data_IF_618117739696
#
_entry.id   IF_618117739696
#
_cell.length_a   1.000
_cell.length_b   1.000
_cell.length_c   1.000
_cell.angle_alpha   90.00
_cell.angle_beta   90.00
_cell.angle_gamma   90.00
#
_symmetry.space_group_name_H-M   'P 1'
#
loop_
_entity.id
_entity.type
_entity.pdbx_description
1 polymer ?
#
# COMPACT_ATOMS: atom_id res chain seq x y z
N UNK A 1 -20.53 10.23 7.79
CA UNK A 1 -20.65 8.70 6.99
C UNK A 1 -20.74 8.73 5.81
N UNK A 2 -21.65 9.05 4.89
CA UNK A 2 -21.90 9.18 3.83
C UNK A 2 -20.65 9.86 2.89
N UNK A 3 -19.77 11.46 3.28
CA UNK A 3 -19.09 11.73 2.47
C UNK A 3 -17.25 11.32 2.69
N UNK A 4 -17.08 10.09 3.97
CA UNK A 4 -15.86 9.50 4.06
C UNK A 4 -15.95 8.61 3.52
N UNK A 5 -17.31 7.74 3.08
CA UNK A 5 -17.38 6.58 2.04
C UNK A 5 -16.54 7.14 1.13
N UNK A 6 -17.36 8.29 0.35
CA UNK A 6 -17.24 8.88 -0.74
C UNK A 6 -15.24 8.52 -1.13
N UNK A 7 -14.92 9.23 0.21
CA UNK A 7 -13.21 9.76 0.22
C UNK A 7 -12.64 7.96 0.03
N UNK A 8 -13.08 6.96 0.36
CA UNK A 8 -12.10 5.83 0.80
C UNK A 8 -12.93 4.74 -0.23
N UNK A 9 -13.71 4.91 -1.04
CA UNK A 9 -14.20 4.31 -2.44
C UNK A 9 -13.33 5.30 -3.65
N UNK A 10 -12.79 6.45 -3.24
CA UNK A 10 -12.06 6.90 -4.71
C UNK A 10 -10.78 6.21 -4.16
N UNK A 11 -10.36 6.62 -2.98
CA UNK A 11 -9.05 6.12 -2.42
C UNK A 11 -8.50 4.98 -3.07
N UNK A 12 -9.29 3.39 -2.58
CA UNK A 12 -9.17 2.00 -2.94
C UNK A 12 -9.75 2.09 -4.92
N UNK A 13 -10.54 3.03 -5.51
CA UNK A 13 -10.13 2.75 -6.67
C UNK A 13 -9.29 3.38 -7.58
N UNK A 14 -8.60 4.34 -7.00
CA UNK A 14 -7.22 4.83 -7.62
C UNK A 14 -5.91 3.47 -7.16
N UNK A 15 -5.96 3.29 -5.98
CA UNK A 15 -5.46 1.98 -5.54
C UNK A 15 -5.44 0.89 -6.63
N UNK A 16 -6.66 0.12 -6.86
CA UNK A 16 -6.92 -0.80 -7.98
C UNK A 16 -6.63 -0.35 -9.40
N UNK A 17 -6.28 0.64 -9.71
CA UNK A 17 -5.75 1.11 -10.99
C UNK A 17 -4.57 1.20 -11.20
N UNK A 18 -4.10 1.06 -9.97
CA UNK A 18 -2.59 1.52 -9.60
C UNK A 18 -2.06 0.37 -10.03
N UNK A 19 -2.72 -0.34 -9.17
CA UNK A 19 -2.01 -1.59 -8.83
C UNK A 19 -2.38 -2.55 -9.99
N UNK A 20 -3.86 -2.65 -10.99
CA UNK A 20 -3.87 -3.42 -12.46
C UNK A 20 -2.79 -2.79 -13.20
N UNK A 21 -1.99 -1.12 -13.28
CA UNK A 21 -1.07 -1.10 -14.13
C UNK A 21 0.12 -2.02 -13.41
N UNK A 22 0.44 -1.84 -12.94
CA UNK A 22 1.46 -2.51 -11.78
C UNK A 22 1.86 -3.88 -12.10
N UNK A 23 0.97 -4.70 -12.09
CA UNK A 23 0.63 -6.01 -12.68
C UNK A 23 0.63 -6.30 -14.11
N UNK A 24 0.41 -5.33 -14.90
CA UNK A 24 0.66 -5.37 -16.50
C UNK A 24 1.87 -4.75 -16.28
N UNK A 25 2.48 -4.33 -15.94
CA UNK A 25 4.09 -3.49 -15.84
C UNK A 25 4.99 -5.12 -15.56
N UNK A 26 4.61 -5.65 -14.35
CA UNK A 26 4.98 -7.02 -14.35
C UNK A 26 4.92 -8.32 -15.48
N UNK A 27 3.93 -7.96 -16.24
CA UNK A 27 3.73 -9.10 -17.13
C UNK A 27 4.39 -8.52 -18.32
N UNK A 28 4.33 -7.19 -18.87
CA UNK A 28 5.57 -6.79 -19.82
C UNK A 28 6.73 -6.84 -19.65
N UNK A 29 7.42 -7.14 -18.54
CA UNK A 29 8.47 -7.38 -17.80
C UNK A 29 9.33 -8.42 -18.34
N UNK A 30 8.55 -9.39 -17.79
CA UNK A 30 8.40 -11.22 -17.48
C UNK A 30 8.38 -11.61 -18.93
N UNK A 31 7.56 -11.06 -19.91
CA UNK A 31 7.83 -11.08 -21.39
C UNK A 31 8.59 -10.68 -22.75
N UNK A 32 9.36 -9.26 -22.15
CA UNK A 32 9.97 -8.95 -23.02
C UNK A 32 11.00 -8.62 -22.48
N UNK A 33 11.54 -8.45 -21.28
CA UNK A 33 12.96 -8.17 -20.77
C UNK A 33 13.78 -9.75 -20.88
N UNK A 34 14.84 -9.69 -21.54
CA UNK A 34 15.49 -11.22 -20.89
C UNK A 34 15.59 -11.48 -19.85
N UNK A 35 15.63 -10.99 -19.04
CA UNK A 35 16.18 -11.28 -17.41
C UNK A 35 14.50 -11.67 -16.56
N UNK A 36 13.54 -11.45 -17.60
CA UNK A 36 12.05 -11.41 -17.05
C UNK A 36 11.74 -12.46 -16.23
N UNK A 37 12.24 -13.29 -14.97
CA UNK A 37 11.60 -14.78 -14.43
C UNK A 37 11.48 -14.17 -12.79
N UNK A 38 10.66 -12.75 -12.71
CA UNK A 38 10.44 -12.64 -11.84
C UNK A 38 8.88 -13.64 -10.87
N UNK A 39 9.27 -14.35 -10.40
CA UNK A 39 7.59 -15.10 -9.40
C UNK A 39 6.63 -13.86 -8.96
N UNK A 40 5.45 -13.91 -9.68
CA UNK A 40 4.40 -13.21 -9.98
C UNK A 40 3.74 -13.65 -8.52
N UNK A 41 4.32 -14.60 -7.42
CA UNK A 41 4.25 -14.82 -6.22
C UNK A 41 4.12 -13.87 -4.92
N UNK A 42 5.52 -13.40 -5.39
CA UNK A 42 6.50 -12.21 -4.32
C UNK A 42 5.77 -11.29 -4.85
N UNK A 43 5.00 -10.75 -5.81
CA UNK A 43 4.35 -9.47 -6.52
C UNK A 43 3.08 -9.60 -5.69
N UNK A 44 2.39 -10.80 -6.10
CA UNK A 44 0.73 -10.83 -5.09
C UNK A 44 0.81 -10.75 -3.70
N UNK A 45 2.08 -10.78 -3.01
CA UNK A 45 2.30 -11.19 -1.68
C UNK A 45 2.47 -9.32 -1.00
N UNK A 46 3.07 -8.96 -2.05
CA UNK A 46 3.64 -7.95 -1.43
C UNK A 46 2.13 -6.89 -1.42
N UNK A 47 1.19 -6.73 -3.19
CA UNK A 47 0.16 -6.51 -2.82
C UNK A 47 -0.97 -6.92 -2.21
N UNK A 48 -0.47 -7.97 -1.49
CA UNK A 48 -1.90 -8.43 -0.61
C UNK A 48 -1.38 -7.92 0.69
N UNK A 49 -0.13 -7.68 1.21
CA UNK A 49 0.53 -6.50 2.51
C UNK A 49 -0.23 -5.34 2.12
N UNK A 50 -0.21 -4.39 1.09
CA UNK A 50 -0.50 -3.54 0.82
C UNK A 50 -2.04 -2.99 0.51
N UNK A 51 -2.79 -4.36 0.34
CA UNK A 51 -4.34 -3.70 0.45
C UNK A 51 -4.57 -4.17 1.88
N UNK A 52 -3.69 -4.79 2.74
CA UNK A 52 -4.30 -4.96 4.07
C UNK A 52 -4.56 -4.01 4.63
N UNK A 53 -3.21 -2.66 4.50
CA UNK A 53 -2.88 -2.13 5.12
C UNK A 53 -3.91 -0.48 4.86
N UNK A 54 -4.15 -0.28 3.42
CA UNK A 54 -5.41 0.70 2.70
C UNK A 54 -6.57 0.31 3.54
N UNK A 55 -6.77 -0.92 3.46
CA UNK A 55 -8.13 -1.38 3.98
C UNK A 55 -8.15 -0.97 5.75
N UNK A 56 -6.79 -1.52 6.23
CA UNK A 56 -6.98 -1.05 7.97
C UNK A 56 -6.99 0.49 8.62
N UNK A 57 -6.15 1.27 7.45
CA UNK A 57 -6.23 2.67 7.48
C UNK A 57 -7.67 3.37 7.36
N UNK A 58 -8.46 2.73 6.24
CA UNK A 58 -9.28 3.42 5.97
C UNK A 58 -10.52 2.73 6.59
N UNK A 59 -10.59 1.73 7.50
CA UNK A 59 -11.51 1.95 8.45
C UNK A 59 -10.99 2.46 9.74
N UNK A 60 -10.35 2.98 9.72
CA UNK A 60 -9.82 3.87 11.33
C UNK A 60 -10.30 4.95 10.16
N UNK A 61 -10.23 5.45 9.44
CA UNK A 61 -11.11 6.80 8.89
C UNK A 61 -12.43 6.96 9.00
N UNK A 62 -13.10 5.97 8.45
CA UNK A 62 -14.12 5.62 8.35
C UNK A 62 -15.25 5.38 9.84
N UNK A 63 -14.18 4.68 11.12
CA UNK A 63 -14.71 4.83 12.43
C UNK A 63 -14.47 6.46 12.93
N UNK A 64 -13.74 7.09 12.60
CA UNK A 64 -13.46 8.78 13.01
C UNK A 64 -12.36 8.60 14.17
N UNK A 65 -11.62 7.57 14.74
CA UNK A 65 -10.59 7.78 15.73
C UNK A 65 -9.67 8.45 15.35
N UNK A 66 -9.78 9.78 16.23
CA UNK A 66 -8.66 10.37 15.86
C UNK A 66 -7.05 10.39 15.75
N UNK A 67 -6.22 10.74 15.51
CA UNK A 67 -4.89 10.80 15.68
C UNK A 67 -3.93 9.15 15.73
N UNK A 68 -5.08 8.16 15.29
CA UNK A 68 -4.74 6.89 15.34
C UNK A 68 -4.48 6.32 14.09
N UNK A 69 -4.69 6.64 12.16
CA UNK A 69 -4.08 6.39 11.28
C UNK A 69 -2.73 6.27 11.08
N UNK A 70 -1.97 7.68 11.54
CA UNK A 70 -0.69 7.70 11.49
C UNK A 70 0.30 6.17 12.61
N UNK A 71 -0.02 5.99 13.93
CA UNK A 71 0.40 4.86 14.30
C UNK A 71 -0.15 3.81 14.02
N UNK A 72 -1.60 3.20 13.30
CA UNK A 72 -1.69 2.10 12.56
C UNK A 72 -0.71 1.93 11.57
N UNK A 73 -0.39 2.97 10.62
CA UNK A 73 0.36 3.11 9.31
C UNK A 73 1.66 2.32 10.11
N UNK A 74 2.24 3.13 10.88
CA UNK A 74 3.21 2.93 11.49
C UNK A 74 3.65 1.51 11.89
N UNK A 75 2.97 0.70 12.37
CA UNK A 75 2.91 -0.43 12.47
C UNK A 75 3.00 -0.96 11.63
N UNK A 76 2.24 -1.06 10.75
CA UNK A 76 2.36 -1.81 9.12
C UNK A 76 3.56 -1.82 8.64
N UNK A 77 3.99 -0.75 8.19
CA UNK A 77 5.57 -0.50 8.24
C UNK A 77 6.19 -0.99 8.60
N UNK A 78 6.49 -1.18 10.23
CA UNK A 78 7.03 -2.04 10.66
C UNK A 78 7.10 -3.52 10.42
N UNK A 79 5.82 -4.15 10.59
CA UNK A 79 5.74 -5.30 10.27
C UNK A 79 5.85 -5.64 8.34
N UNK A 80 5.63 -4.80 7.69
CA UNK A 80 6.28 -4.66 6.40
C UNK A 80 7.77 -5.22 6.30
N UNK A 81 8.54 -4.41 7.02
CA UNK A 81 9.89 -4.49 7.23
C UNK A 81 10.33 -5.59 7.14
N UNK A 82 9.96 -6.43 8.79
CA UNK A 82 10.26 -7.36 9.13
C UNK A 82 9.80 -8.65 8.30
N UNK A 83 8.42 -8.40 7.27
CA UNK A 83 8.32 -9.53 6.29
C UNK A 83 9.02 -9.76 4.96
N UNK A 84 9.98 -8.19 4.57
CA UNK A 84 10.45 -8.20 3.62
C UNK A 84 11.97 -8.98 4.01
N UNK A 85 12.66 -8.72 5.32
CA UNK A 85 13.21 -9.66 5.94
C UNK A 85 13.57 -11.06 5.57
N UNK A 86 12.14 -11.39 6.49
CA UNK A 86 11.64 -12.97 6.56
C UNK A 86 12.18 -13.65 4.76
N UNK A 87 11.31 -12.49 3.69
CA UNK A 87 11.52 -13.55 2.37
C UNK A 87 12.78 -12.81 1.78
N UNK A 88 13.94 -12.36 2.35
CA UNK A 88 15.07 -11.58 2.38
C UNK A 88 16.36 -12.86 2.71
N UNK A 89 15.92 -13.66 3.82
CA UNK A 89 16.42 -14.80 3.97
C UNK A 89 15.81 -16.30 3.79
N UNK A 90 14.69 -16.43 3.91
CA UNK A 90 13.84 -17.93 3.55
C UNK A 90 13.61 -18.53 1.90
N UNK A 91 13.37 -16.95 1.51
CA UNK A 91 12.84 -17.22 -0.53
C UNK A 91 14.06 -17.05 -1.19
N UNK A 92 14.62 -18.20 -1.75
CA UNK A 92 15.11 -18.14 -2.64
C UNK A 92 15.03 -17.22 -3.77
N UNK A 93 13.94 -17.41 -4.41
CA UNK A 93 13.58 -16.80 -6.10
C UNK A 93 12.85 -15.16 -5.19
N UNK A 94 13.53 -14.50 -4.23
CA UNK A 94 13.20 -13.18 -3.74
C UNK A 94 14.75 -12.46 -3.53
N UNK A 95 15.71 -13.90 -2.79
CA UNK A 95 17.33 -13.32 -2.96
C UNK A 95 17.58 -13.37 -4.02
N UNK A 96 17.55 -13.90 -5.52
CA UNK A 96 18.07 -14.05 -6.36
C UNK A 96 17.70 -12.58 -7.46
N UNK A 97 16.39 -12.12 -6.99
CA UNK A 97 16.02 -10.45 -7.40
C UNK A 97 15.64 -9.88 -6.24
N UNK A 98 16.78 -9.92 -5.60
CA UNK A 98 15.90 -9.00 -4.29
C UNK A 98 16.15 -7.63 -4.68
N UNK A 99 17.03 -6.95 -5.55
CA UNK A 99 16.81 -5.80 -6.10
C UNK A 99 15.25 -5.58 -7.32
N UNK A 100 14.77 -6.27 -7.71
CA UNK A 100 13.80 -5.77 -8.37
C UNK A 100 12.95 -5.90 -7.77
N UNK A 101 12.41 -6.95 -6.79
CA UNK A 101 11.80 -6.95 -5.49
C UNK A 101 11.23 -5.64 -4.35
N UNK A 102 12.57 -5.35 -4.44
CA UNK A 102 12.98 -3.96 -3.45
C UNK A 102 12.25 -2.93 -4.31
N UNK A 103 12.29 -2.72 -5.51
CA UNK A 103 12.06 -1.47 -5.89
C UNK A 103 10.68 -1.60 -6.10
N UNK A 104 9.73 -2.90 -6.32
CA UNK A 104 8.42 -2.95 -6.57
C UNK A 104 7.66 -2.57 -5.06
N UNK A 105 8.72 -3.12 -3.95
CA UNK A 105 8.15 -2.76 -2.62
C UNK A 105 7.85 -1.06 -2.19
N UNK A 106 9.06 -0.51 -2.92
CA UNK A 106 8.95 0.61 -2.52
C UNK A 106 8.04 1.60 -3.46
N UNK A 107 7.58 0.75 -4.49
CA UNK A 107 6.76 1.57 -5.34
C UNK A 107 5.25 1.50 -4.94
N UNK A 108 4.82 0.36 -4.07
CA UNK A 108 3.69 0.12 -3.19
C UNK A 108 3.94 1.00 -2.07
N UNK A 109 4.89 0.89 -1.33
CA UNK A 109 4.84 1.89 0.03
C UNK A 109 4.90 3.16 -0.65
N UNK A 110 5.17 3.63 -1.41
CA UNK A 110 5.35 4.85 -1.91
C UNK A 110 3.31 5.47 -2.03
N UNK A 111 3.02 4.89 -3.01
CA UNK A 111 1.64 4.64 -3.25
C UNK A 111 0.46 4.83 -2.21
N UNK A 112 1.12 3.65 -1.19
CA UNK A 112 0.37 3.56 0.20
C UNK A 112 0.77 5.13 0.78
N UNK A 113 1.70 5.62 1.15
CA UNK A 113 2.13 6.18 1.91
C UNK A 113 1.20 7.92 1.18
N UNK A 114 1.56 7.96 -0.04
CA UNK A 114 0.29 8.96 -0.67
C UNK A 114 -1.06 9.53 -0.46
N UNK A 115 -1.86 7.64 -0.42
CA UNK A 115 -2.80 7.73 -0.32
C UNK A 115 -3.41 7.74 1.48
N UNK A 116 -2.26 7.65 2.58
CA UNK A 116 -2.56 7.88 3.75
C UNK A 116 -2.49 9.22 4.73
N UNK A 117 -1.01 9.83 3.33
CA UNK A 117 -0.84 11.45 3.54
C UNK A 117 -2.58 11.97 3.28
N UNK A 118 -3.40 11.33 2.30
CA UNK A 118 -4.42 12.27 1.77
C UNK A 118 -5.35 12.16 2.75
N UNK A 119 -5.52 10.70 3.15
CA UNK A 119 -6.54 10.42 4.08
C UNK A 119 -6.13 11.49 5.76
N UNK A 120 -5.13 11.39 6.11
CA UNK A 120 -4.81 12.31 7.30
C UNK A 120 -5.16 13.96 6.71
N UNK A 121 -4.68 14.75 5.74
CA UNK A 121 -4.86 15.92 5.16
C UNK A 121 -6.31 16.16 5.29
N UNK A 122 -7.25 15.39 5.04
CA UNK A 122 -8.44 14.98 4.92
C UNK A 122 -9.67 14.68 6.17
N UNK A 123 -8.71 14.11 7.08
CA UNK A 123 -9.02 13.95 8.59
C UNK A 123 -9.03 15.27 9.16
N UNK A 124 -7.94 16.12 9.06
CA UNK A 124 -7.78 17.08 10.22
C UNK A 124 -8.65 18.15 9.40
N UNK A 125 -8.64 18.55 8.38
CA UNK A 125 -9.66 19.11 7.47
C UNK A 125 -11.23 19.43 8.45
N UNK A 126 -11.53 18.14 8.19
CA UNK A 126 -13.22 17.72 8.84
C UNK A 126 -13.12 18.36 10.07
N UNK A 127 -11.87 18.08 11.36
CA UNK A 127 -11.58 18.43 12.69
C UNK A 127 -11.53 19.88 13.06
N UNK A 128 -11.21 20.27 11.65
CA UNK A 128 -10.52 22.15 12.00
C UNK A 128 -12.22 22.92 11.75
N UNK A 129 -13.42 22.07 11.04
CA UNK A 129 -14.50 22.84 10.74
C UNK A 129 -15.42 22.47 11.63
N UNK A 130 -15.24 21.16 12.23
CA UNK A 130 -16.57 21.09 13.45
C UNK A 130 -16.08 21.91 14.40
N UNK A 131 -15.13 22.06 14.69
CA UNK A 131 -15.15 22.91 16.05
C UNK A 131 -14.92 24.79 15.76
N UNK A 132 -14.81 25.15 14.38
CA UNK A 132 -15.53 26.04 14.40
C UNK A 132 -16.86 26.99 14.18
N UNK A 133 -17.60 25.32 13.97
CA UNK A 133 -18.91 25.68 14.21
C UNK A 133 -19.71 25.56 15.58
#
# INVERSE_FOLDING_TARGET
MKSRLKVVTVDILLFLIFTTLAFLGHYFWNTYANEGDLDYKIHLLIWVMTFIVIISVSVVYLIDIKNIIGFVYLGFVVFKMFGFGYLAYFEPDFKNHIIAYFIIFWIYLLVESILVISLLRKQDKNHIKTLSE
#
